data_IF_274450356766
#
_entry.id   IF_274450356766
#
_cell.length_a   1.000
_cell.length_b   1.000
_cell.length_c   1.000
_cell.angle_alpha   90.00
_cell.angle_beta   90.00
_cell.angle_gamma   90.00
#
_symmetry.space_group_name_H-M   'P 1'
#
loop_
_entity.id
_entity.type
_entity.pdbx_description
1 polymer ?
#
# COMPACT_ATOMS: atom_id res chain seq x y z
N UNK A 1 -8.18 -10.83 13.77
CA UNK A 1 -6.66 -10.92 14.10
C UNK A 1 -6.46 -9.38 14.33
N UNK A 2 -7.42 -8.51 13.85
CA UNK A 2 -7.29 -7.11 14.51
C UNK A 2 -8.50 -6.93 15.90
N UNK A 3 -9.49 -7.60 15.86
CA UNK A 3 -10.38 -7.92 17.31
C UNK A 3 -9.87 -7.90 18.52
N UNK A 4 -8.70 -9.65 18.26
CA UNK A 4 -7.68 -10.20 19.29
C UNK A 4 -6.94 -8.81 19.71
N UNK A 5 -5.53 -8.56 18.86
CA UNK A 5 -5.17 -7.19 19.10
C UNK A 5 -5.71 -6.08 19.83
N UNK A 6 -6.68 -5.32 19.52
CA UNK A 6 -7.91 -4.69 20.30
C UNK A 6 -7.96 -5.02 21.75
N UNK A 7 -8.70 -6.46 22.04
CA UNK A 7 -8.59 -6.93 23.55
C UNK A 7 -7.17 -7.04 24.32
N UNK A 8 -6.34 -7.92 23.47
CA UNK A 8 -4.96 -7.42 23.90
C UNK A 8 -4.47 -6.88 24.71
N UNK A 9 -4.69 -5.21 23.80
CA UNK A 9 -3.76 -3.74 24.43
C UNK A 9 -5.21 -3.73 25.66
N UNK A 10 -6.41 -4.08 25.62
CA UNK A 10 -6.99 -3.56 26.55
C UNK A 10 -6.73 -4.20 28.26
N UNK A 11 -6.45 -6.03 27.63
CA UNK A 11 -6.24 -6.71 28.32
C UNK A 11 -5.00 -6.38 29.75
N UNK A 12 -3.52 -5.74 28.47
CA UNK A 12 -2.49 -4.85 29.08
C UNK A 12 -2.64 -3.55 30.70
N UNK A 13 -4.04 -2.77 30.16
CA UNK A 13 -4.21 -1.90 30.95
C UNK A 13 -5.14 -2.89 32.40
N UNK A 14 -5.95 -3.64 31.95
CA UNK A 14 -6.16 -4.33 33.34
C UNK A 14 -5.76 -5.35 34.25
N UNK A 15 -4.79 -5.71 34.04
CA UNK A 15 -3.48 -6.02 34.57
C UNK A 15 -2.30 -5.11 34.82
N UNK A 16 -2.27 -4.17 34.53
CA UNK A 16 -1.28 -2.98 35.08
C UNK A 16 -2.49 -2.14 36.05
N UNK A 17 -3.11 -1.91 36.02
CA UNK A 17 -4.39 -0.08 36.51
C UNK A 17 -4.09 -0.88 37.76
N UNK A 18 -3.76 -2.40 38.51
CA UNK A 18 -3.98 -2.21 40.07
C UNK A 18 -2.35 -1.77 40.77
N UNK A 19 -1.74 -1.86 39.62
CA UNK A 19 0.26 -1.04 40.27
C UNK A 19 0.52 0.58 39.88
N UNK A 20 -0.34 0.77 39.28
CA UNK A 20 -0.31 2.27 38.79
C UNK A 20 0.42 2.92 39.63
N UNK A 21 0.18 3.05 40.82
CA UNK A 21 1.29 4.11 41.71
C UNK A 21 2.58 3.26 42.32
N UNK A 22 3.15 2.51 41.89
CA UNK A 22 4.35 1.44 42.32
C UNK A 22 5.27 2.11 40.42
N UNK A 23 4.35 2.41 39.76
CA UNK A 23 5.53 2.29 38.78
C UNK A 23 5.88 3.47 37.98
N UNK A 24 7.32 3.96 37.84
CA UNK A 24 8.13 4.69 37.26
C UNK A 24 7.31 5.81 36.16
N UNK A 25 7.77 6.96 35.81
CA UNK A 25 7.19 7.72 34.39
C UNK A 25 7.69 7.10 33.74
N UNK A 26 8.91 6.40 33.13
CA UNK A 26 9.40 5.75 32.23
C UNK A 26 8.49 4.44 32.07
N UNK A 27 7.88 3.77 32.66
CA UNK A 27 7.29 2.43 32.56
C UNK A 27 5.71 2.93 32.15
N UNK A 28 5.11 4.27 32.71
CA UNK A 28 3.98 4.74 32.44
C UNK A 28 3.64 4.98 31.38
N UNK A 29 4.75 6.06 30.48
CA UNK A 29 4.52 6.57 28.98
C UNK A 29 5.18 4.77 28.52
N UNK A 30 5.70 4.18 28.75
CA UNK A 30 5.82 3.11 28.45
C UNK A 30 4.46 1.67 27.66
N UNK A 31 3.90 1.83 28.61
CA UNK A 31 2.56 1.45 28.39
C UNK A 31 1.11 1.93 27.98
N UNK A 32 1.93 3.58 27.65
CA UNK A 32 0.75 4.39 26.89
C UNK A 32 1.60 4.05 25.83
N UNK A 33 1.68 3.47 24.89
CA UNK A 33 2.24 2.95 23.51
C UNK A 33 1.33 2.09 23.19
N UNK A 34 0.01 1.82 24.28
CA UNK A 34 -0.94 0.96 23.83
C UNK A 34 -2.10 1.93 23.70
N UNK A 35 -2.12 2.66 23.25
CA UNK A 35 -3.29 3.77 22.57
C UNK A 35 -4.95 3.24 23.78
N UNK A 36 -5.05 2.41 24.27
CA UNK A 36 -6.24 1.80 24.60
C UNK A 36 -5.69 2.06 26.02
N UNK A 37 -4.37 1.66 26.49
CA UNK A 37 -3.80 1.99 27.69
C UNK A 37 -3.78 3.35 28.34
N UNK A 38 -3.14 4.76 26.96
CA UNK A 38 -3.00 5.55 27.29
C UNK A 38 -4.54 5.87 27.08
N UNK A 39 -5.51 6.00 26.52
CA UNK A 39 -6.65 6.68 26.85
C UNK A 39 -7.38 6.38 28.33
N UNK A 40 -7.30 5.21 28.85
CA UNK A 40 -7.84 4.54 29.46
C UNK A 40 -7.20 5.37 31.27
N UNK A 41 -5.57 5.52 31.00
CA UNK A 41 -4.53 6.67 32.41
C UNK A 41 -5.44 8.13 32.33
N UNK A 42 -5.58 8.28 30.27
CA UNK A 42 -6.23 10.21 30.65
C UNK A 42 -7.42 9.78 30.98
N UNK A 43 -8.51 9.19 31.10
CA UNK A 43 -9.66 8.98 31.73
C UNK A 43 -9.82 8.97 33.43
N UNK A 44 -8.71 8.18 33.86
CA UNK A 44 -8.04 8.15 35.04
C UNK A 44 -7.82 9.78 35.99
N UNK A 45 -7.03 9.96 35.16
CA UNK A 45 -6.18 11.79 35.27
C UNK A 45 -7.33 12.68 35.50
N UNK A 46 -8.27 12.75 34.72
CA UNK A 46 -9.42 13.71 34.36
C UNK A 46 -10.24 13.18 35.38
N UNK A 47 -10.65 11.98 36.01
CA UNK A 47 -11.44 11.79 37.17
C UNK A 47 -10.56 12.18 38.77
N UNK A 48 -9.53 12.19 38.61
CA UNK A 48 -8.84 12.56 39.50
C UNK A 48 -8.97 14.01 39.66
N UNK A 49 -8.59 15.04 38.58
CA UNK A 49 -8.96 16.21 38.78
C UNK A 49 -10.13 16.71 39.27
N UNK A 50 -11.01 15.87 38.77
CA UNK A 50 -12.59 15.87 38.91
C UNK A 50 -12.93 16.05 40.31
N UNK A 51 -12.54 14.78 40.85
CA UNK A 51 -11.86 14.10 42.28
C UNK A 51 -11.72 15.36 43.38
N UNK A 52 -10.66 16.22 43.47
CA UNK A 52 -10.13 17.08 43.79
C UNK A 52 -11.19 18.77 43.73
N UNK A 53 -12.05 19.31 42.59
CA UNK A 53 -13.15 19.82 42.43
C UNK A 53 -12.45 21.17 41.73
N UNK A 54 -11.04 20.64 41.35
CA UNK A 54 -10.77 21.82 40.20
C UNK A 54 -11.38 21.44 38.96
N UNK A 55 -11.47 20.73 38.75
CA UNK A 55 -11.10 20.19 36.78
C UNK A 55 -10.37 19.98 36.11
N UNK A 56 -9.91 19.23 34.80
CA UNK A 56 -8.73 19.52 33.95
C UNK A 56 -8.94 20.22 33.59
N UNK A 57 -8.22 21.41 33.77
CA UNK A 57 -7.60 22.97 32.69
C UNK A 57 -6.95 22.66 31.77
N UNK A 58 -6.66 23.44 30.52
CA UNK A 58 -5.69 23.67 29.61
C UNK A 58 -3.84 24.01 30.33
N UNK A 59 -4.38 24.77 31.34
CA UNK A 59 -3.25 25.53 31.69
C UNK A 59 -2.55 24.36 32.86
N UNK A 60 -3.22 23.56 33.21
CA UNK A 60 -2.88 22.42 34.21
C UNK A 60 -2.83 21.23 33.90
N UNK A 61 -2.73 20.91 32.53
CA UNK A 61 -2.21 19.90 31.65
C UNK A 61 -1.10 19.17 31.87
N UNK A 62 0.06 19.78 32.53
CA UNK A 62 1.31 19.55 32.31
C UNK A 62 1.62 19.62 34.03
N UNK A 63 0.55 19.63 34.94
CA UNK A 63 0.76 19.83 36.87
C UNK A 63 0.28 18.46 36.81
N UNK A 64 0.95 17.49 37.76
CA UNK A 64 0.87 16.89 38.53
C UNK A 64 -0.36 16.58 39.46
N UNK A 65 -1.47 15.43 39.49
CA UNK A 65 -2.35 15.61 40.09
C UNK A 65 -2.21 15.33 42.05
N UNK A 66 -0.96 14.26 41.95
CA UNK A 66 -0.24 13.66 43.04
C UNK A 66 1.14 14.43 43.45
N UNK A 67 1.35 14.78 44.23
CA UNK A 67 2.59 15.49 44.71
C UNK A 67 3.67 14.20 44.10
N UNK A 68 3.51 12.71 44.87
CA UNK A 68 4.16 11.59 44.43
C UNK A 68 4.19 11.16 43.57
N UNK A 69 3.20 11.54 42.04
CA UNK A 69 3.47 11.19 40.83
C UNK A 69 3.98 12.18 40.03
N UNK A 70 4.46 11.71 39.14
CA UNK A 70 5.22 13.23 37.95
C UNK A 70 4.63 12.39 36.60
N UNK A 71 3.52 12.03 36.57
CA UNK A 71 2.44 11.54 35.43
C UNK A 71 1.56 12.59 35.07
N UNK A 72 1.08 12.97 33.79
CA UNK A 72 0.69 13.91 33.72
C UNK A 72 -0.77 13.97 32.23
N UNK A 73 -1.62 14.66 32.01
CA UNK A 73 -2.03 14.61 31.18
C UNK A 73 -1.39 14.79 30.01
N UNK A 74 -0.72 15.71 30.14
CA UNK A 74 -0.04 16.39 28.96
C UNK A 74 1.02 15.42 28.37
N UNK A 75 1.41 14.21 29.24
CA UNK A 75 2.37 13.41 28.83
C UNK A 75 1.75 12.15 28.15
N UNK A 76 0.27 12.09 28.59
CA UNK A 76 -0.70 11.05 28.35
C UNK A 76 -1.12 11.58 26.56
N UNK A 77 -1.54 12.58 26.09
CA UNK A 77 -1.56 13.48 25.02
C UNK A 77 -0.25 13.59 23.92
N UNK A 78 0.53 13.54 24.69
CA UNK A 78 2.28 13.28 23.59
C UNK A 78 2.05 11.94 23.54
N UNK A 79 1.82 11.08 24.22
CA UNK A 79 2.18 9.60 24.02
C UNK A 79 1.02 9.40 22.70
N UNK A 80 0.01 9.67 23.02
CA UNK A 80 -1.23 9.68 21.94
C UNK A 80 -0.87 10.04 20.77
N UNK A 81 -0.56 10.84 20.68
CA UNK A 81 0.10 11.96 19.12
C UNK A 81 1.21 10.77 18.34
N UNK A 82 2.00 10.66 19.74
CA UNK A 82 3.26 9.81 18.98
C UNK A 82 2.67 8.20 18.48
N UNK A 83 1.52 7.60 19.20
CA UNK A 83 1.05 6.27 18.64
C UNK A 83 0.26 6.39 17.39
N UNK A 84 -0.03 8.04 16.88
CA UNK A 84 -1.40 8.35 15.94
C UNK A 84 0.05 7.80 14.79
N UNK A 85 1.07 8.48 14.87
CA UNK A 85 2.35 8.67 13.76
C UNK A 85 2.89 7.34 13.79
N UNK A 86 3.31 6.71 14.29
CA UNK A 86 3.25 5.06 14.68
C UNK A 86 2.86 4.39 13.89
N UNK A 87 1.07 4.51 13.88
CA UNK A 87 0.57 3.69 13.72
C UNK A 87 -0.19 3.93 11.95
N UNK A 88 0.49 5.12 11.77
CA UNK A 88 0.69 5.92 10.07
C UNK A 88 1.51 5.15 9.35
N UNK A 89 2.80 5.23 10.25
CA UNK A 89 3.65 4.81 9.75
C UNK A 89 3.76 3.68 8.93
N UNK A 90 3.02 2.42 10.09
CA UNK A 90 2.72 0.71 10.16
C UNK A 90 1.53 0.77 9.15
N UNK A 91 0.37 1.34 8.98
CA UNK A 91 -0.26 1.19 8.22
C UNK A 91 0.34 1.65 6.63
N UNK A 92 1.49 2.65 6.53
CA UNK A 92 1.78 2.81 5.18
C UNK A 92 2.75 1.78 4.97
N UNK A 93 3.98 1.06 5.66
CA UNK A 93 4.44 0.26 5.52
C UNK A 93 3.46 -1.18 5.40
N UNK A 94 2.12 -1.61 6.07
CA UNK A 94 1.58 -2.98 5.72
C UNK A 94 0.67 -2.23 4.54
N UNK A 95 0.00 -1.45 4.02
CA UNK A 95 -0.38 -1.49 2.85
C UNK A 95 1.14 -2.16 1.81
N UNK A 96 1.93 -1.25 1.66
CA UNK A 96 3.19 -1.21 0.95
C UNK A 96 3.26 -2.54 0.60
N UNK A 97 3.49 -3.64 1.92
CA UNK A 97 4.39 -4.97 1.58
C UNK A 97 2.94 -6.08 1.25
N UNK A 98 1.89 -5.71 1.45
CA UNK A 98 0.69 -7.08 1.47
C UNK A 98 -0.50 -5.71 0.99
N UNK A 99 -0.73 -4.90 0.00
CA UNK A 99 -1.67 -4.08 -0.93
C UNK A 99 -2.91 -4.93 -1.15
N UNK A 100 -3.80 -5.68 -0.01
CA UNK A 100 -4.79 -7.06 -0.17
C UNK A 100 -5.08 -7.16 -1.57
N UNK A 101 -6.18 -6.88 -2.08
CA UNK A 101 -6.58 -8.01 -3.40
C UNK A 101 -5.96 -7.46 -4.56
N UNK A 102 -5.87 -6.35 -4.58
CA UNK A 102 -4.88 -5.17 -5.85
C UNK A 102 -4.03 -4.44 -5.26
N UNK A 103 -2.89 -5.09 -6.65
CA UNK A 103 -1.36 -4.39 -6.75
C UNK A 103 -0.46 -5.66 -6.97
N UNK A 104 0.59 -4.68 -6.84
CA UNK A 104 1.80 -5.54 -6.51
C UNK A 104 2.66 -5.39 -5.28
N UNK A 105 3.04 -6.69 -4.51
CA UNK A 105 3.51 -6.18 -2.80
C UNK A 105 4.96 -5.92 -3.36
N UNK A 106 5.37 -4.70 -2.46
CA UNK A 106 7.35 -4.65 -2.54
C UNK A 106 7.85 -6.13 -0.79
N UNK A 107 8.82 -5.91 -1.22
CA UNK A 107 9.56 -6.58 -0.65
C UNK A 107 9.83 -5.64 0.74
N UNK A 108 9.83 -6.79 1.63
CA UNK A 108 9.68 -6.46 3.30
C UNK A 108 10.80 -5.35 3.58
N UNK A 109 11.89 -5.50 2.71
CA UNK A 109 12.83 -3.69 3.12
C UNK A 109 12.88 -3.40 2.26
N UNK A 110 11.99 -2.93 1.04
CA UNK A 110 11.78 -2.00 0.61
C UNK A 110 12.26 -0.28 1.06
N UNK A 111 12.11 -0.19 2.23
CA UNK A 111 12.14 1.26 2.41
C UNK A 111 13.50 1.67 3.26
N UNK A 112 14.83 0.45 2.76
CA UNK A 112 15.83 0.32 3.09
C UNK A 112 17.17 0.42 1.74
N UNK A 113 16.23 0.12 0.74
CA UNK A 113 16.41 -0.10 -1.07
C UNK A 113 16.63 1.61 -1.21
N UNK A 114 18.24 1.56 -1.66
CA UNK A 114 18.21 2.76 -2.84
C UNK A 114 17.24 2.99 -3.58
N UNK A 115 16.16 1.89 -4.37
CA UNK A 115 15.89 1.92 -5.49
C UNK A 115 14.45 2.44 -4.84
N UNK A 116 13.90 2.83 -4.03
CA UNK A 116 12.97 3.60 -3.34
C UNK A 116 13.37 4.99 -2.84
N UNK A 117 14.12 5.32 -2.68
CA UNK A 117 14.42 6.76 -2.24
C UNK A 117 14.85 7.29 -3.72
N UNK A 118 15.66 6.78 -4.70
CA UNK A 118 16.63 7.69 -5.15
C UNK A 118 15.69 7.28 -7.09
N UNK A 119 15.12 6.07 -7.02
CA UNK A 119 14.71 5.74 -8.03
C UNK A 119 14.97 5.00 -8.72
N UNK A 120 14.63 3.66 -9.73
CA UNK A 120 15.60 2.68 -10.41
C UNK A 120 15.79 3.09 -11.66
N UNK A 121 16.93 3.02 -12.18
CA UNK A 121 17.35 3.45 -13.64
C UNK A 121 16.72 2.60 -14.76
N UNK A 122 15.76 3.46 -15.69
CA UNK A 122 15.25 2.42 -17.10
C UNK A 122 16.18 1.01 -16.85
N UNK A 123 15.40 -0.04 -17.21
CA UNK A 123 16.11 -1.18 -17.47
C UNK A 123 16.07 -1.49 -18.99
N UNK A 124 17.51 -0.40 -19.78
CA UNK A 124 17.14 -0.21 -21.11
C UNK A 124 17.43 -1.60 -21.74
N UNK A 125 17.49 -2.80 -21.40
CA UNK A 125 18.19 -4.43 -21.74
C UNK A 125 16.42 -4.82 -21.77
N UNK A 126 15.61 -4.91 -22.59
CA UNK A 126 15.09 -5.74 -23.20
C UNK A 126 16.12 -6.64 -23.89
N UNK A 127 15.87 -8.36 -22.89
CA UNK A 127 16.51 -9.38 -23.65
C UNK A 127 15.58 -9.88 -24.78
N UNK A 128 16.07 -9.95 -26.08
CA UNK A 128 15.18 -10.52 -26.95
C UNK A 128 14.90 -11.65 -26.50
N UNK A 129 13.57 -11.85 -27.37
CA UNK A 129 12.88 -13.63 -26.79
C UNK A 129 13.50 -14.16 -27.60
N UNK A 130 14.27 -14.75 -27.40
CA UNK A 130 15.35 -15.81 -28.32
C UNK A 130 14.91 -16.66 -28.89
N UNK A 131 14.09 -16.79 -29.84
CA UNK A 131 13.69 -17.41 -30.91
C UNK A 131 12.11 -18.48 -30.21
N UNK A 132 11.32 -17.28 -30.88
CA UNK A 132 10.08 -17.84 -30.70
C UNK A 132 9.90 -17.96 -32.35
N UNK A 133 10.83 -18.41 -33.21
CA UNK A 133 10.84 -18.71 -34.59
C UNK A 133 9.81 -20.44 -34.39
N UNK A 134 8.76 -20.07 -34.16
CA UNK A 134 7.91 -21.66 -34.79
C UNK A 134 6.94 -20.84 -36.09
N UNK A 135 6.28 -22.24 -36.36
CA UNK A 135 5.07 -22.20 -37.70
C UNK A 135 4.11 -21.22 -37.09
N UNK A 136 4.09 -20.94 -36.11
CA UNK A 136 2.42 -20.46 -35.91
C UNK A 136 3.03 -18.76 -35.37
N UNK A 137 4.00 -18.13 -35.66
CA UNK A 137 4.12 -17.07 -34.77
C UNK A 137 4.49 -16.19 -36.30
N UNK A 138 4.35 -14.79 -36.53
CA UNK A 138 4.72 -13.92 -37.76
C UNK A 138 6.79 -13.55 -37.49
N UNK A 139 7.13 -13.25 -38.02
CA UNK A 139 8.19 -12.21 -38.15
C UNK A 139 8.38 -10.88 -37.39
N UNK A 140 8.81 -10.85 -36.29
CA UNK A 140 8.87 -9.20 -35.60
C UNK A 140 9.21 -8.50 -36.04
N UNK A 141 8.59 -7.11 -36.35
CA UNK A 141 9.18 -5.94 -37.78
C UNK A 141 10.48 -5.52 -36.64
N UNK A 142 11.35 -5.16 -37.41
CA UNK A 142 12.61 -5.03 -37.26
C UNK A 142 12.64 -3.13 -37.07
N UNK A 143 12.00 -2.55 -37.54
CA UNK A 143 11.99 -1.35 -37.38
C UNK A 143 10.96 -0.69 -36.60
N UNK A 144 10.42 -1.51 -35.63
CA UNK A 144 9.51 -0.82 -34.56
C UNK A 144 10.12 -0.46 -33.25
N UNK A 145 10.09 0.57 -32.30
CA UNK A 145 10.57 0.01 -30.45
C UNK A 145 9.23 -0.44 -30.54
N UNK A 146 9.83 -1.75 -29.20
CA UNK A 146 9.29 -2.44 -28.35
C UNK A 146 8.54 -1.20 -27.06
N UNK A 147 7.24 -1.27 -27.25
CA UNK A 147 6.49 -0.66 -26.02
C UNK A 147 6.41 -1.00 -25.14
N UNK A 148 6.09 -2.68 -25.23
CA UNK A 148 5.40 -3.73 -24.25
C UNK A 148 6.55 -4.85 -24.75
N UNK A 149 6.82 -5.53 -23.28
CA UNK A 149 7.73 -6.91 -23.53
C UNK A 149 7.12 -8.17 -22.83
N UNK A 150 6.65 -8.99 -23.16
CA UNK A 150 5.76 -10.05 -22.22
C UNK A 150 7.47 -11.20 -22.26
N UNK A 151 7.58 -11.53 -20.93
CA UNK A 151 8.95 -13.02 -20.69
C UNK A 151 8.30 -14.07 -19.82
N UNK A 152 7.79 -14.60 -20.32
CA UNK A 152 7.01 -16.15 -19.65
C UNK A 152 6.27 -15.80 -18.62
N UNK A 153 5.23 -14.66 -18.64
CA UNK A 153 4.10 -14.05 -18.12
C UNK A 153 3.31 -15.48 -17.47
N UNK A 154 3.22 -15.63 -16.18
CA UNK A 154 2.22 -16.55 -16.02
C UNK A 154 1.45 -16.22 -14.38
N UNK A 155 0.52 -16.82 -14.33
CA UNK A 155 -0.37 -16.54 -13.03
C UNK A 155 -1.08 -18.04 -12.92
N UNK A 156 -1.21 -18.36 -11.63
CA UNK A 156 -1.62 -19.46 -10.94
C UNK A 156 -2.62 -18.87 -9.62
N UNK A 157 -3.38 -19.18 -9.49
CA UNK A 157 -4.70 -18.77 -8.83
C UNK A 157 -4.61 -19.93 -7.55
N UNK A 158 -5.00 -19.58 -6.24
CA UNK A 158 -5.14 -20.88 -5.07
C UNK A 158 -5.93 -21.95 -5.87
N UNK A 159 -5.46 -23.14 -5.26
CA UNK A 159 -5.70 -24.79 -6.09
C UNK A 159 -5.19 -24.51 -7.42
N UNK A 160 -4.27 -24.13 -7.72
CA UNK A 160 -3.56 -24.28 -8.64
C UNK A 160 -4.08 -24.28 -10.23
N UNK A 161 -5.16 -23.31 -10.09
CA UNK A 161 -5.52 -22.81 -11.52
C UNK A 161 -4.92 -21.72 -12.29
N UNK A 162 -3.98 -22.48 -13.39
CA UNK A 162 -3.40 -21.95 -14.21
C UNK A 162 -4.27 -20.80 -15.26
N UNK A 163 -4.28 -19.65 -15.18
CA UNK A 163 -5.05 -18.64 -15.88
C UNK A 163 -4.20 -18.27 -16.92
N UNK A 164 -2.81 -17.77 -17.41
CA UNK A 164 -1.83 -17.70 -18.22
C UNK A 164 -0.73 -18.59 -18.22
N UNK A 165 -0.03 -19.16 -18.62
CA UNK A 165 0.82 -19.97 -19.04
C UNK A 165 2.04 -19.53 -19.57
N UNK A 166 3.38 -18.91 -19.40
CA UNK A 166 4.26 -18.56 -19.95
C UNK A 166 3.85 -17.67 -20.96
N UNK A 167 3.30 -16.73 -21.24
CA UNK A 167 3.15 -15.92 -22.28
C UNK A 167 4.10 -15.14 -22.58
N UNK A 168 4.53 -15.14 -23.96
CA UNK A 168 5.84 -14.32 -24.25
C UNK A 168 5.40 -14.04 -25.92
N UNK A 169 5.44 -12.30 -25.60
CA UNK A 169 5.44 -12.02 -26.89
C UNK A 169 5.64 -10.46 -27.05
N UNK A 170 5.92 -9.35 -27.96
CA UNK A 170 6.03 -8.05 -27.55
C UNK A 170 5.47 -7.58 -28.45
N UNK A 171 4.88 -6.42 -27.75
CA UNK A 171 4.03 -4.93 -28.63
C UNK A 171 5.19 -4.07 -28.93
N UNK A 172 4.88 -3.37 -30.58
CA UNK A 172 5.43 -2.27 -30.93
C UNK A 172 5.12 -1.18 -30.85
N UNK A 173 5.45 -0.03 -30.73
CA UNK A 173 5.22 1.47 -30.94
C UNK A 173 4.16 1.77 -31.79
N UNK A 174 3.25 1.93 -32.06
CA UNK A 174 2.55 2.48 -33.05
C UNK A 174 1.96 1.47 -33.98
N UNK A 175 1.49 0.23 -33.65
CA UNK A 175 0.81 -0.61 -33.49
C UNK A 175 -0.35 -0.67 -33.07
N UNK A 176 -1.30 -1.60 -33.30
CA UNK A 176 -2.86 -1.85 -32.55
C UNK A 176 -2.72 -3.29 -32.74
N UNK A 177 -2.31 -3.98 -31.01
CA UNK A 177 -2.21 -5.52 -30.45
C UNK A 177 -3.27 -5.92 -30.24
N UNK A 178 -3.83 -6.86 -31.13
CA UNK A 178 -5.73 -7.21 -30.56
C UNK A 178 -5.17 -8.76 -30.15
N UNK A 179 -5.58 -8.83 -28.38
CA UNK A 179 -5.43 -10.20 -27.95
C UNK A 179 -7.08 -10.95 -27.86
N UNK A 180 -7.26 -11.92 -28.63
CA UNK A 180 -7.84 -12.98 -29.09
C UNK A 180 -7.78 -14.12 -28.38
N UNK A 181 -9.24 -14.31 -28.04
CA UNK A 181 -9.35 -15.96 -27.38
C UNK A 181 -10.80 -16.08 -27.04
N UNK A 182 -11.12 -17.00 -26.54
CA UNK A 182 -12.35 -17.36 -25.70
C UNK A 182 -12.57 -16.89 -24.70
N UNK A 183 -13.44 -16.96 -23.51
CA UNK A 183 -13.80 -16.79 -22.06
C UNK A 183 -13.12 -17.34 -21.27
N UNK A 184 -12.47 -16.91 -20.44
CA UNK A 184 -11.59 -18.11 -19.80
C UNK A 184 -9.67 -18.62 -20.28
N UNK A 185 -10.31 -17.51 -21.36
CA UNK A 185 -8.39 -17.64 -21.76
C UNK A 185 -7.26 -17.39 -21.65
N UNK A 186 -7.64 -16.39 -20.04
CA UNK A 186 -6.23 -15.69 -19.53
C UNK A 186 -6.54 -13.87 -19.87
N UNK A 187 -7.65 -14.03 -20.80
CA UNK A 187 -7.09 -12.06 -21.52
C UNK A 187 -6.95 -11.16 -20.13
N UNK A 188 -8.52 -11.37 -19.65
CA UNK A 188 -8.61 -10.24 -18.52
C UNK A 188 -7.39 -10.43 -17.48
N UNK A 189 -6.99 -11.61 -17.23
CA UNK A 189 -5.97 -11.71 -16.57
C UNK A 189 -4.32 -11.05 -16.56
N UNK A 190 -4.02 -11.45 -18.06
CA UNK A 190 -2.90 -11.09 -18.35
C UNK A 190 -3.45 -9.45 -18.86
N UNK A 191 -4.22 -8.58 -18.84
CA UNK A 191 -4.28 -7.09 -18.81
C UNK A 191 -3.82 -7.04 -17.34
N UNK A 192 -4.86 -7.29 -16.46
CA UNK A 192 -4.67 -7.28 -14.99
C UNK A 192 -3.35 -7.24 -14.75
N UNK A 193 -2.75 -8.48 -15.30
CA UNK A 193 -0.92 -8.66 -14.49
C UNK A 193 -0.41 -7.06 -15.69
N UNK A 194 -0.31 -7.07 -16.49
CA UNK A 194 0.00 -5.50 -17.65
C UNK A 194 -0.35 -4.20 -16.76
N UNK A 195 -0.92 -4.07 -15.87
CA UNK A 195 -1.72 -3.00 -15.39
C UNK A 195 -1.26 -2.78 -13.77
N UNK A 196 -0.89 -4.24 -13.45
CA UNK A 196 -0.29 -4.42 -11.79
C UNK A 196 -1.49 -4.29 -10.51
N UNK A 197 -2.69 -4.68 -11.24
CA UNK A 197 -3.77 -4.93 -10.38
C UNK A 197 -3.97 -6.16 -10.14
N UNK A 198 -3.25 -6.86 -10.49
CA UNK A 198 -2.64 -8.45 -10.23
C UNK A 198 -1.26 -8.97 -9.89
N UNK A 199 -1.01 -9.40 -9.27
CA UNK A 199 1.06 -9.85 -9.48
C UNK A 199 1.24 -11.16 -9.77
N UNK A 200 2.00 -11.17 -11.00
CA UNK A 200 1.94 -12.54 -11.67
C UNK A 200 2.73 -13.43 -10.64
N UNK A 201 2.76 -14.43 -11.07
CA UNK A 201 2.90 -15.75 -9.99
C UNK A 201 4.51 -16.29 -10.39
N UNK A 202 4.68 -16.10 -11.99
CA UNK A 202 6.19 -16.02 -12.64
C UNK A 202 6.34 -15.49 -13.91
N UNK A 203 7.18 -14.85 -13.96
CA UNK A 203 7.88 -14.38 -15.39
C UNK A 203 7.65 -12.69 -15.28
N UNK A 204 7.38 -11.73 -16.19
CA UNK A 204 7.67 -10.31 -16.06
C UNK A 204 7.04 -9.69 -17.28
N UNK A 205 7.20 -8.66 -17.16
CA UNK A 205 6.41 -7.93 -18.19
C UNK A 205 7.21 -6.32 -18.39
N UNK A 206 7.78 -5.83 -19.28
CA UNK A 206 8.50 -4.76 -19.55
C UNK A 206 7.78 -3.60 -20.14
N UNK A 207 7.57 -2.40 -19.70
CA UNK A 207 6.62 -1.58 -20.40
C UNK A 207 7.90 -0.03 -20.26
N UNK A 208 8.02 0.11 -21.69
CA UNK A 208 9.29 1.46 -21.69
C UNK A 208 10.03 1.31 -20.77
N UNK A 209 10.58 0.23 -20.94
CA UNK A 209 11.83 -0.23 -19.83
C UNK A 209 11.78 -0.49 -18.45
N UNK A 210 10.34 -0.04 -17.87
CA UNK A 210 10.50 -0.52 -16.56
C UNK A 210 9.51 -1.89 -16.09
N UNK A 211 9.86 -2.74 -15.45
CA UNK A 211 9.62 -3.88 -14.94
C UNK A 211 8.11 -4.07 -14.17
N UNK A 212 7.05 -4.41 -14.61
CA UNK A 212 5.53 -4.43 -13.97
C UNK A 212 5.61 -4.81 -12.41
N UNK A 213 6.71 -5.70 -11.97
CA UNK A 213 6.92 -6.20 -10.60
C UNK A 213 7.62 -5.04 -9.59
N UNK A 214 8.24 -3.99 -10.21
CA UNK A 214 8.90 -3.34 -9.57
C UNK A 214 8.63 -1.48 -9.90
N UNK A 215 8.19 -1.13 -10.74
CA UNK A 215 8.28 0.25 -11.16
C UNK A 215 6.85 0.51 -12.06
N UNK A 216 5.67 -0.19 -11.26
CA UNK A 216 4.51 0.49 -11.26
C UNK A 216 3.78 1.76 -11.40
N UNK A 217 4.67 2.37 -10.30
CA UNK A 217 4.49 3.77 -10.68
C UNK A 217 5.10 4.77 -11.51
N UNK A 218 5.96 4.41 -12.59
CA UNK A 218 6.36 5.01 -13.01
C UNK A 218 5.74 4.34 -14.63
N UNK A 219 5.69 2.87 -14.16
CA UNK A 219 4.80 2.41 -15.86
C UNK A 219 3.36 3.43 -15.82
N UNK A 220 2.55 3.58 -15.08
CA UNK A 220 1.18 4.09 -14.65
C UNK A 220 1.30 5.69 -15.01
N UNK A 221 2.23 5.89 -15.52
CA UNK A 221 2.20 7.27 -15.26
C UNK A 221 1.87 7.60 -17.46
N UNK A 222 2.93 6.20 -17.90
CA UNK A 222 2.50 6.00 -19.73
C UNK A 222 1.45 5.07 -19.90
N UNK A 223 0.95 4.86 -19.08
CA UNK A 223 0.12 3.95 -19.52
C UNK A 223 -1.62 3.80 -19.18
N UNK A 224 -2.27 3.53 -19.74
CA UNK A 224 -3.70 3.79 -19.53
C UNK A 224 -4.79 2.46 -19.19
N UNK A 225 -5.64 3.01 -19.28
CA UNK A 225 -6.42 0.72 -18.90
C UNK A 225 -7.93 1.20 -19.00
N UNK A 226 -8.72 1.10 -19.59
CA UNK A 226 -10.21 1.43 -20.06
C UNK A 226 -10.56 -0.06 -19.33
N UNK A 227 -11.47 -0.28 -18.33
CA UNK A 227 -11.75 -1.39 -17.61
C UNK A 227 -13.11 -1.93 -18.19
N UNK A 228 -13.33 -3.18 -18.23
CA UNK A 228 -14.55 -3.84 -18.62
C UNK A 228 -15.84 -3.49 -18.12
N UNK A 229 -16.09 -3.05 -17.33
CA UNK A 229 -17.25 -1.95 -15.98
C UNK A 229 -16.63 -0.13 -16.58
N UNK A 230 -17.47 0.58 -17.16
CA UNK A 230 -17.69 1.76 -16.72
C UNK A 230 -16.77 2.37 -15.18
N UNK A 231 -15.88 3.12 -15.26
CA UNK A 231 -15.98 3.92 -13.46
C UNK A 231 -16.37 5.35 -14.68
N UNK A 232 -17.87 5.52 -13.79
CA UNK A 232 -18.84 6.35 -13.95
C UNK A 232 -18.92 6.78 -12.47
N UNK A 233 -18.87 7.82 -12.25
CA UNK A 233 -19.25 8.91 -11.23
C UNK A 233 -21.13 9.62 -11.86
N UNK A 234 -21.60 9.20 -10.94
CA UNK A 234 -22.84 9.48 -11.56
C UNK A 234 -23.38 10.74 -11.24
N UNK A 235 -22.48 11.73 -10.05
CA UNK A 235 -22.88 13.05 -9.62
C UNK A 235 -21.84 13.75 -10.94
N UNK A 236 -20.99 13.65 -11.66
CA UNK A 236 -20.23 14.41 -12.58
C UNK A 236 -20.74 14.35 -14.01
N UNK A 237 -20.75 15.75 -14.49
CA UNK A 237 -21.03 16.08 -15.77
C UNK A 237 -19.89 15.29 -16.54
N UNK A 238 -19.73 15.10 -17.87
CA UNK A 238 -18.69 14.37 -18.93
C UNK A 238 -17.54 15.04 -19.02
N UNK A 239 -17.76 17.07 -19.08
CA UNK A 239 -16.48 17.82 -18.94
C UNK A 239 -15.95 17.74 -17.53
N UNK A 240 -16.83 17.95 -16.03
CA UNK A 240 -16.14 17.36 -14.88
C UNK A 240 -15.29 15.78 -14.93
N UNK A 241 -15.85 15.16 -15.55
CA UNK A 241 -15.33 13.79 -15.40
C UNK A 241 -13.78 13.73 -16.39
N UNK A 242 -13.78 14.61 -17.61
CA UNK A 242 -12.63 14.48 -18.39
C UNK A 242 -11.59 15.57 -17.16
N UNK A 243 -12.26 16.43 -17.17
CA UNK A 243 -11.01 17.53 -15.74
C UNK A 243 -10.69 16.60 -14.89
N UNK A 244 -11.23 15.89 -13.94
CA UNK A 244 -10.59 14.73 -13.30
C UNK A 244 -9.88 13.72 -13.70
N UNK A 245 -9.64 13.37 -14.59
CA UNK A 245 -9.01 12.39 -15.03
C UNK A 245 -7.79 12.88 -15.52
N UNK A 246 -8.41 14.17 -16.46
CA UNK A 246 -6.74 14.34 -16.66
C UNK A 246 -5.95 15.17 -15.75
N UNK A 247 -6.49 15.62 -14.63
CA UNK A 247 -6.28 16.36 -13.03
C UNK A 247 -5.40 15.23 -12.70
N UNK A 248 -6.11 14.31 -12.56
CA UNK A 248 -5.27 12.29 -11.91
C UNK A 248 -4.21 11.90 -12.81
N UNK A 249 -4.23 12.47 -14.10
CA UNK A 249 -3.11 12.21 -15.00
C UNK A 249 -1.81 12.75 -15.06
N UNK A 250 -1.86 14.06 -13.84
CA UNK A 250 -0.99 15.40 -13.75
C UNK A 250 -1.03 16.38 -15.13
N UNK A 251 -2.21 15.81 -16.46
CA UNK A 251 -2.22 17.26 -17.21
C UNK A 251 -2.54 18.59 -16.77
N UNK A 252 -1.51 19.54 -16.68
CA UNK A 252 -2.01 20.77 -16.94
C UNK A 252 -2.76 21.27 -17.65
N UNK A 253 -3.49 22.86 -17.41
CA UNK A 253 -4.65 22.80 -17.77
C UNK A 253 -4.66 22.97 -19.31
#
# INVERSE_FOLDING_TARGET
>A
IAGLLWFLSYAIYMFVQNQYDTFSLAQKMLICLASNSAMAYGFQIILMWEGTGKGLGWSDMFNPVNPDDTFTFGHVIIMLLLDAIIYMLIALYVEAVFPGDYGVPLEWYYPFTRSYWFGNKVHADATPLTNLESEIYEKEPSNLKIGIQISKLQKVFPGDKVAVSALSFNMFEGQVTVLLGHNGAGKTTTMSMLTGMITPTSGTATINGYDIRKDMPQIRESLGLCPQHNILFDDLTVAEHLYFYSKLKGLDK
#
